data_IF_644559500968
#
_entry.id   IF_644559500968
#
_cell.length_a   1.000
_cell.length_b   1.000
_cell.length_c   1.000
_cell.angle_alpha   90.00
_cell.angle_beta   90.00
_cell.angle_gamma   90.00
#
_symmetry.space_group_name_H-M   'P 1'
#
loop_
_entity.id
_entity.type
_entity.pdbx_description
1 polymer ?
#
# COMPACT_ATOMS: atom_id res chain seq x y z
N UNK A 1 33.86 -0.73 23.18
CA UNK A 1 33.10 -1.97 23.16
C UNK A 1 32.52 -1.85 21.40
N UNK A 2 33.36 -1.17 20.18
CA UNK A 2 32.34 -1.84 19.59
C UNK A 2 33.22 -2.29 18.18
N UNK A 3 34.60 -2.85 18.80
CA UNK A 3 35.74 -2.98 17.63
C UNK A 3 35.69 -4.70 17.67
N UNK A 4 34.65 -5.14 18.39
CA UNK A 4 34.79 -7.14 18.29
C UNK A 4 33.92 -7.49 17.93
N UNK A 5 32.57 -6.76 17.02
CA UNK A 5 31.70 -7.42 16.43
C UNK A 5 31.91 -7.62 14.93
N UNK A 6 33.09 -7.65 14.52
CA UNK A 6 33.40 -7.80 13.11
C UNK A 6 34.27 -9.19 12.50
N UNK A 7 33.93 -9.99 13.26
CA UNK A 7 34.83 -11.44 13.54
C UNK A 7 33.58 -12.41 12.79
N UNK A 8 32.59 -12.56 12.88
CA UNK A 8 31.58 -13.14 12.44
C UNK A 8 30.87 -13.38 10.57
N UNK A 9 31.04 -13.79 9.96
CA UNK A 9 30.53 -13.99 9.01
C UNK A 9 28.60 -12.93 8.81
N UNK A 10 28.65 -11.99 8.31
CA UNK A 10 27.21 -11.34 8.20
C UNK A 10 26.84 -12.04 7.06
N UNK A 11 25.90 -12.70 7.49
CA UNK A 11 24.96 -13.26 6.02
C UNK A 11 23.75 -12.31 6.10
N UNK A 12 23.38 -11.83 4.79
CA UNK A 12 22.01 -11.14 5.32
C UNK A 12 20.88 -12.42 5.23
N UNK A 13 20.49 -11.98 6.17
CA UNK A 13 18.57 -13.09 5.72
C UNK A 13 17.48 -12.37 5.44
N UNK A 14 17.30 -12.06 4.07
CA UNK A 14 16.75 -11.60 3.33
C UNK A 14 15.39 -12.38 3.02
N UNK A 15 14.34 -11.53 2.92
CA UNK A 15 13.05 -12.25 2.49
C UNK A 15 12.80 -13.49 1.44
N UNK A 16 12.89 -14.65 2.32
CA UNK A 16 12.90 -16.13 1.56
C UNK A 16 12.07 -16.08 0.02
N UNK A 17 12.95 -16.46 -1.04
CA UNK A 17 12.29 -16.77 -2.00
C UNK A 17 10.57 -16.88 -2.12
N UNK A 18 10.30 -17.69 -3.12
CA UNK A 18 8.52 -18.49 -3.27
C UNK A 18 8.64 -19.99 -2.97
N UNK A 19 9.86 -20.54 -3.47
CA UNK A 19 10.36 -22.05 -3.47
C UNK A 19 10.65 -22.09 -1.54
N UNK A 20 11.40 -20.81 -1.49
CA UNK A 20 11.81 -21.08 0.18
C UNK A 20 10.46 -21.34 1.00
N UNK A 21 9.98 -20.28 0.55
CA UNK A 21 8.81 -19.93 1.49
C UNK A 21 7.33 -20.96 1.03
N UNK A 22 7.13 -21.69 0.22
CA UNK A 22 6.30 -23.20 0.34
C UNK A 22 6.95 -24.52 0.91
N UNK A 23 8.70 -24.48 0.61
CA UNK A 23 9.79 -25.30 1.40
C UNK A 23 9.56 -24.96 3.51
N UNK A 24 9.22 -23.43 3.97
CA UNK A 24 9.07 -23.28 5.06
C UNK A 24 7.36 -23.82 4.80
N UNK A 25 6.45 -23.43 4.53
CA UNK A 25 4.99 -24.28 4.47
C UNK A 25 4.90 -25.32 4.57
N UNK A 26 5.69 -26.39 4.12
CA UNK A 26 5.84 -27.59 3.98
C UNK A 26 6.41 -28.27 5.54
N UNK A 27 7.68 -27.95 6.00
CA UNK A 27 7.65 -28.06 6.96
C UNK A 27 7.06 -27.93 7.99
N UNK A 28 6.28 -26.43 8.33
CA UNK A 28 5.52 -26.68 9.17
C UNK A 28 4.40 -26.80 9.59
N UNK A 29 3.99 -27.88 8.00
CA UNK A 29 2.71 -28.66 8.38
C UNK A 29 3.10 -29.97 8.40
N UNK A 30 4.09 -30.53 8.21
CA UNK A 30 4.52 -31.78 8.55
C UNK A 30 5.00 -31.65 10.47
N UNK A 31 5.73 -30.40 11.03
CA UNK A 31 5.67 -29.95 12.25
C UNK A 31 4.24 -30.27 13.25
N UNK A 32 3.11 -29.99 12.37
CA UNK A 32 2.14 -29.30 13.22
C UNK A 32 0.94 -30.93 12.96
N UNK A 33 1.42 -31.76 12.03
CA UNK A 33 0.71 -32.91 11.49
C UNK A 33 -0.90 -32.97 10.64
N UNK A 34 -0.27 -31.72 10.16
CA UNK A 34 -1.84 -31.42 9.15
C UNK A 34 -1.94 -31.47 8.05
N UNK A 35 -2.36 -31.97 7.06
CA UNK A 35 -2.41 -32.55 6.37
C UNK A 35 -3.21 -30.65 4.75
N UNK A 36 -2.46 -30.63 4.14
CA UNK A 36 -2.88 -29.30 3.01
C UNK A 36 -2.39 -29.73 2.00
N UNK A 37 -3.52 -29.50 1.23
CA UNK A 37 -2.92 -29.79 -0.57
C UNK A 37 -1.95 -28.56 -0.76
N UNK A 38 -0.98 -29.49 -1.74
CA UNK A 38 0.07 -28.34 -2.17
C UNK A 38 0.02 -27.23 -3.06
N UNK A 39 -1.17 -27.41 -3.79
CA UNK A 39 -2.02 -26.13 -4.50
C UNK A 39 -2.61 -24.75 -3.51
N UNK A 40 -2.94 -25.20 -2.30
CA UNK A 40 -3.16 -24.20 -1.23
C UNK A 40 -1.42 -23.84 -0.66
N UNK A 41 -0.84 -24.58 -0.57
CA UNK A 41 0.58 -24.04 0.36
C UNK A 41 1.22 -22.89 -0.79
N UNK A 42 0.94 -22.92 -2.54
CA UNK A 42 1.23 -21.99 -3.47
C UNK A 42 0.72 -20.75 -3.41
N UNK A 43 -0.67 -21.40 -2.97
CA UNK A 43 -1.18 -19.77 -2.57
C UNK A 43 -1.54 -19.34 -1.83
N UNK A 44 -0.75 -19.76 -0.39
CA UNK A 44 -0.49 -19.23 0.85
C UNK A 44 1.21 -18.66 0.90
N UNK A 45 1.82 -19.22 -0.07
CA UNK A 45 3.06 -18.39 -0.29
C UNK A 45 3.38 -17.69 -1.51
N UNK A 46 2.09 -17.26 -2.35
CA UNK A 46 1.84 -16.04 -3.20
C UNK A 46 1.23 -14.86 -2.66
N UNK A 47 0.50 -15.21 -1.30
CA UNK A 47 -0.23 -13.86 -0.95
C UNK A 47 0.45 -13.77 0.15
N UNK A 48 1.76 -14.59 0.78
CA UNK A 48 2.00 -13.62 2.07
C UNK A 48 3.77 -13.66 1.43
N UNK A 49 3.90 -12.15 1.27
CA UNK A 49 5.71 -12.01 0.71
C UNK A 49 6.51 -11.23 1.24
N UNK A 50 5.92 -11.21 2.39
CA UNK A 50 6.56 -9.87 3.63
C UNK A 50 7.77 -10.72 3.78
N UNK A 51 7.36 -11.78 5.43
CA UNK A 51 8.22 -12.30 5.95
C UNK A 51 7.61 -13.42 6.51
N UNK A 52 8.99 -14.29 7.29
CA UNK A 52 8.30 -15.62 7.85
C UNK A 52 7.02 -15.85 8.64
N UNK A 53 7.65 -15.08 9.60
CA UNK A 53 6.26 -15.12 10.90
C UNK A 53 4.79 -14.56 10.40
N UNK A 54 4.64 -13.77 9.34
CA UNK A 54 3.14 -13.53 8.87
C UNK A 54 3.11 -14.71 7.85
N UNK A 55 3.71 -15.53 6.93
CA UNK A 55 3.89 -16.95 6.07
C UNK A 55 3.62 -17.89 6.81
N UNK A 56 3.79 -18.00 8.85
CA UNK A 56 3.55 -18.84 9.34
C UNK A 56 2.04 -18.63 10.09
N UNK A 57 2.02 -17.38 10.80
CA UNK A 57 0.80 -16.40 10.81
C UNK A 57 -0.33 -16.86 9.89
N UNK A 58 -0.56 -16.68 8.72
CA UNK A 58 -1.72 -17.25 7.43
C UNK A 58 -1.89 -18.27 7.70
N UNK A 59 -0.77 -19.45 7.56
CA UNK A 59 -0.65 -20.94 8.03
C UNK A 59 -1.77 -21.32 9.16
N UNK A 60 -1.15 -20.80 10.30
CA UNK A 60 -2.24 -20.95 11.38
C UNK A 60 -3.20 -20.41 11.44
N UNK A 61 -3.72 -19.45 11.07
CA UNK A 61 -5.33 -19.17 10.66
C UNK A 61 -5.98 -20.02 9.91
N UNK A 62 -5.37 -20.17 8.73
CA UNK A 62 -6.12 -21.41 7.72
C UNK A 62 -6.35 -22.70 8.93
N UNK A 63 -5.17 -23.20 9.63
CA UNK A 63 -5.41 -24.29 10.32
C UNK A 63 -6.49 -24.53 11.25
N UNK A 64 -6.61 -22.86 11.77
CA UNK A 64 -7.47 -22.99 13.18
C UNK A 64 -8.71 -22.81 12.60
N UNK A 65 -8.79 -21.61 11.55
CA UNK A 65 -10.30 -22.28 10.89
C UNK A 65 -11.50 -23.45 10.00
N UNK A 66 -9.99 -24.13 9.99
CA UNK A 66 -10.71 -25.39 9.51
C UNK A 66 -10.95 -26.67 10.48
N UNK A 67 -9.92 -26.75 11.54
CA UNK A 67 -10.45 -26.88 12.66
C UNK A 67 -11.45 -27.00 13.47
N UNK A 68 -11.94 -25.46 13.55
CA UNK A 68 -13.06 -25.23 13.99
C UNK A 68 -14.29 -25.06 12.95
N UNK A 69 -14.03 -24.99 12.29
CA UNK A 69 -15.53 -25.54 11.12
C UNK A 69 -15.56 -27.55 10.87
N UNK A 70 -15.04 -27.93 11.48
CA UNK A 70 -14.44 -29.59 11.25
C UNK A 70 -14.44 -30.05 9.65
N UNK A 71 -13.99 -28.84 8.68
CA UNK A 71 -13.66 -29.42 7.23
C UNK A 71 -12.43 -29.35 6.72
N UNK A 72 -12.17 -29.52 5.18
CA UNK A 72 -10.83 -29.15 4.75
C UNK A 72 -10.76 -28.26 4.41
N UNK A 73 -9.53 -27.82 4.33
CA UNK A 73 -9.18 -26.51 3.54
C UNK A 73 -9.19 -27.01 1.77
N UNK A 74 -10.28 -26.01 1.40
CA UNK A 74 -9.92 -25.86 -0.15
C UNK A 74 -9.80 -24.63 0.04
N UNK A 75 -9.20 -24.18 -2.01
CA UNK A 75 -9.10 -23.17 -2.25
C UNK A 75 -10.03 -21.83 -2.11
N UNK A 76 -11.27 -21.84 -2.19
CA UNK A 76 -12.47 -21.45 -1.85
C UNK A 76 -12.47 -20.80 -0.53
N UNK A 77 -12.22 -21.81 0.03
CA UNK A 77 -12.17 -21.44 1.83
C UNK A 77 -11.38 -20.69 2.42
N UNK A 78 -10.01 -20.76 2.02
CA UNK A 78 -8.83 -20.25 2.08
C UNK A 78 -8.32 -18.92 1.42
N UNK A 79 -9.06 -18.48 0.40
CA UNK A 79 -8.67 -17.40 -0.51
C UNK A 79 -9.65 -15.91 0.97
N UNK A 80 -10.77 -16.18 1.01
CA UNK A 80 -11.32 -14.96 2.13
C UNK A 80 -10.10 -14.78 3.22
N UNK A 81 -9.84 -16.08 4.19
CA UNK A 81 -8.73 -16.18 5.12
C UNK A 81 -7.47 -15.16 4.94
N UNK A 82 -7.28 -15.49 3.60
CA UNK A 82 -5.95 -14.78 2.82
C UNK A 82 -5.77 -13.44 2.82
N UNK A 83 -6.85 -12.96 2.60
CA UNK A 83 -6.94 -11.60 2.07
C UNK A 83 -6.64 -10.31 3.53
N UNK A 84 -6.39 -10.79 4.53
CA UNK A 84 -5.85 -9.80 5.27
C UNK A 84 -4.20 -9.67 5.36
N UNK A 85 -3.83 -11.18 5.04
CA UNK A 85 -2.53 -11.22 4.72
C UNK A 85 -1.54 -10.69 3.24
N UNK A 86 -2.62 -10.36 2.41
CA UNK A 86 -2.12 -9.80 0.97
C UNK A 86 -1.52 -8.91 1.38
N UNK A 87 -0.27 -8.13 0.81
CA UNK A 87 -0.09 -6.88 0.86
C UNK A 87 -0.93 -5.91 0.67
N UNK A 88 -1.44 -4.92 1.20
CA UNK A 88 -2.44 -4.04 1.25
C UNK A 88 -2.41 -3.07 0.03
N UNK A 89 -1.60 -3.91 -1.24
CA UNK A 89 -1.92 -3.49 -2.62
C UNK A 89 -3.21 -3.24 -3.51
N UNK A 90 -4.90 -3.94 -2.76
CA UNK A 90 -5.71 -4.46 -3.37
C UNK A 90 -6.57 -2.80 -3.52
N UNK A 91 -5.82 -2.13 -3.14
CA UNK A 91 -5.70 -0.61 -3.84
C UNK A 91 -5.23 -0.56 -4.86
N UNK A 92 -5.25 -0.65 -6.35
CA UNK A 92 -4.48 -0.49 -7.45
C UNK A 92 -3.51 0.64 -6.82
N UNK A 93 -2.44 0.54 -6.67
CA UNK A 93 -1.17 1.49 -5.99
C UNK A 93 -1.77 2.32 -6.70
N UNK A 94 -2.38 3.52 -6.00
CA UNK A 94 -1.98 4.96 -7.04
C UNK A 94 -0.66 5.62 -6.87
N UNK A 95 -0.43 5.94 -8.06
CA UNK A 95 0.58 6.42 -8.30
C UNK A 95 0.67 8.24 -8.62
N UNK A 96 2.06 8.68 -7.84
CA UNK A 96 1.93 10.27 -8.21
C UNK A 96 1.15 10.87 -9.56
N UNK A 97 1.78 10.02 -10.59
CA UNK A 97 1.14 10.58 -11.90
C UNK A 97 -0.59 10.52 -12.11
N UNK A 98 -0.90 9.57 -11.46
CA UNK A 98 -2.29 9.14 -11.64
C UNK A 98 -2.92 10.53 -11.15
N UNK A 99 -2.62 10.68 -9.60
CA UNK A 99 -3.50 11.74 -8.97
C UNK A 99 -2.94 13.28 -9.88
N UNK A 100 -2.14 13.48 -9.99
CA UNK A 100 -1.51 15.20 -10.93
C UNK A 100 -2.90 14.99 -12.18
N UNK A 101 -2.81 13.46 -12.76
CA UNK A 101 -3.30 13.50 -14.20
C UNK A 101 -4.64 13.73 -13.59
N UNK A 102 -5.37 12.84 -12.80
CA UNK A 102 -6.83 12.87 -12.56
C UNK A 102 -7.36 14.58 -12.17
N UNK A 103 -6.67 15.04 -11.08
CA UNK A 103 -6.82 16.49 -11.01
C UNK A 103 -6.70 17.10 -11.91
N UNK A 104 -5.66 17.00 -12.91
CA UNK A 104 -5.82 18.06 -13.59
C UNK A 104 -7.08 17.92 -14.74
N UNK A 105 -7.60 16.93 -15.24
CA UNK A 105 -8.68 16.44 -15.70
C UNK A 105 -9.55 16.90 -14.99
N UNK A 106 -9.96 16.77 -13.43
CA UNK A 106 -11.22 17.46 -13.16
C UNK A 106 -11.69 19.07 -13.76
N UNK A 107 -10.13 19.58 -13.21
CA UNK A 107 -9.95 21.23 -13.02
C UNK A 107 -9.72 21.58 -14.57
N UNK A 108 -9.30 20.98 -15.31
CA UNK A 108 -9.77 21.20 -17.15
C UNK A 108 -8.66 21.92 -17.13
N UNK A 109 -7.18 21.48 -16.26
CA UNK A 109 -6.13 21.91 -16.82
C UNK A 109 -4.58 21.10 -17.00
N UNK A 110 -3.88 21.65 -17.95
CA UNK A 110 -2.74 20.96 -18.22
C UNK A 110 -1.78 20.03 -17.34
N UNK A 111 -1.43 19.32 -17.28
CA UNK A 111 -0.49 18.46 -16.35
C UNK A 111 0.97 19.21 -16.09
N UNK A 112 1.18 20.04 -17.67
CA UNK A 112 2.39 20.48 -17.03
C UNK A 112 2.18 21.81 -16.31
N UNK A 113 0.84 22.68 -16.41
CA UNK A 113 0.63 23.60 -15.81
C UNK A 113 0.85 23.38 -14.24
N UNK A 114 0.42 22.07 -13.68
CA UNK A 114 0.73 21.63 -12.29
C UNK A 114 1.79 21.45 -11.97
N UNK A 115 2.64 20.90 -12.90
CA UNK A 115 4.47 20.96 -12.48
C UNK A 115 5.07 22.26 -12.63
N UNK A 116 4.48 23.13 -13.10
CA UNK A 116 5.67 24.09 -14.20
C UNK A 116 6.35 25.43 -12.64
N UNK A 117 6.62 26.15 -12.89
CA UNK A 117 6.66 27.62 -12.01
C UNK A 117 5.53 28.10 -11.98
N UNK A 118 4.30 28.22 -12.58
CA UNK A 118 3.63 29.28 -12.58
C UNK A 118 2.62 29.31 -11.17
N UNK A 119 2.54 30.84 -11.30
CA UNK A 119 2.03 30.96 -9.87
C UNK A 119 0.98 31.91 -9.91
N UNK A 120 -0.06 31.86 -10.82
CA UNK A 120 -1.48 31.85 -11.31
C UNK A 120 -2.20 31.32 -9.82
N UNK A 121 -3.47 31.78 -9.36
CA UNK A 121 -4.20 31.80 -8.55
C UNK A 121 -4.92 30.21 -9.11
N UNK A 122 -5.69 30.49 -10.16
CA UNK A 122 -6.35 28.57 -11.10
C UNK A 122 -5.15 27.85 -10.56
N UNK A 123 -4.28 27.73 -10.49
CA UNK A 123 -3.10 26.48 -10.61
C UNK A 123 -3.02 26.11 -8.88
N UNK A 124 -3.20 27.10 -7.79
CA UNK A 124 -2.87 26.89 -6.41
C UNK A 124 -4.07 25.70 -5.97
N UNK A 125 -5.19 25.99 -6.77
CA UNK A 125 -5.87 25.18 -5.84
C UNK A 125 -5.85 23.69 -6.21
N UNK A 126 -5.87 23.56 -7.18
CA UNK A 126 -5.62 22.33 -8.01
C UNK A 126 -4.61 21.64 -7.36
N UNK A 127 -3.10 22.24 -7.28
CA UNK A 127 -2.23 21.82 -6.10
C UNK A 127 -2.45 21.61 -4.87
N UNK A 128 -2.67 22.21 -4.14
CA UNK A 128 -3.04 21.87 -2.75
C UNK A 128 -4.00 20.35 -2.97
N UNK A 129 -4.94 20.06 -3.85
CA UNK A 129 -5.84 18.75 -3.88
C UNK A 129 -4.60 17.82 -3.98
N UNK A 130 -4.10 18.21 -4.85
CA UNK A 130 -2.96 16.78 -5.55
C UNK A 130 -1.90 16.46 -3.89
N UNK A 131 -1.56 17.97 -3.65
CA UNK A 131 -0.81 17.24 -2.40
C UNK A 131 -1.22 16.92 -0.99
N UNK A 132 -3.11 17.09 -0.83
CA UNK A 132 -3.43 16.31 -0.16
C UNK A 132 -3.92 14.97 -0.38
N UNK A 133 -4.07 14.44 -1.96
CA UNK A 133 -4.60 13.25 -2.36
C UNK A 133 -3.33 12.37 -2.08
N UNK A 134 -2.01 12.85 -2.16
CA UNK A 134 -0.65 12.15 -2.24
C UNK A 134 -0.69 11.85 -0.71
N UNK A 135 -0.73 12.95 0.51
CA UNK A 135 -0.31 12.10 1.45
C UNK A 135 -1.22 11.48 2.01
N UNK A 136 -3.06 11.67 2.07
CA UNK A 136 -4.16 10.94 2.56
C UNK A 136 -3.79 9.90 1.58
N UNK A 137 -3.87 9.27 0.39
CA UNK A 137 -3.88 8.01 -0.40
C UNK A 137 -2.51 7.79 -0.48
N UNK A 138 -1.47 8.00 -0.46
CA UNK A 138 -0.06 7.07 -0.72
C UNK A 138 0.69 7.26 0.38
N UNK A 139 0.07 8.13 1.78
CA UNK A 139 0.76 7.96 2.87
C UNK A 139 2.17 9.11 2.63
N UNK A 140 2.38 9.64 1.38
CA UNK A 140 3.83 10.13 0.60
C UNK A 140 4.52 11.71 1.60
N UNK A 141 5.37 11.37 1.72
CA UNK A 141 6.16 12.28 2.60
C UNK A 141 6.20 13.53 2.14
N UNK A 142 6.08 15.12 3.19
CA UNK A 142 5.89 15.88 2.57
C UNK A 142 7.43 16.73 1.42
N UNK A 143 8.50 16.16 1.84
CA UNK A 143 9.65 16.00 0.80
C UNK A 143 9.54 15.94 -0.74
N UNK A 144 9.07 14.37 -0.45
CA UNK A 144 8.78 13.62 -1.58
C UNK A 144 7.27 14.24 -2.41
N UNK A 145 6.65 14.66 -1.83
CA UNK A 145 5.37 15.24 -2.40
C UNK A 145 5.78 16.96 -2.99
N UNK A 146 6.35 17.60 -2.61
CA UNK A 146 7.01 18.59 -3.37
C UNK A 146 7.71 18.29 -4.44
N UNK A 147 8.94 17.05 -4.80
CA UNK A 147 9.59 16.18 -5.72
C UNK A 147 8.45 16.50 -6.77
N UNK A 148 7.70 15.39 -6.23
CA UNK A 148 6.78 15.04 -7.75
C UNK A 148 5.89 16.35 -8.31
N UNK A 149 5.60 17.64 -7.52
CA UNK A 149 5.02 18.55 -7.91
C UNK A 149 6.19 19.74 -8.40
N UNK A 150 7.31 19.14 -9.08
CA UNK A 150 7.92 20.24 -9.88
C UNK A 150 9.23 20.76 -8.86
N UNK A 151 10.13 20.01 -7.95
CA UNK A 151 10.79 20.60 -6.68
C UNK A 151 10.19 21.69 -6.15
N UNK A 152 8.88 21.84 -5.29
CA UNK A 152 8.79 22.59 -4.84
C UNK A 152 8.87 22.19 -2.82
N UNK A 153 8.92 23.23 -2.31
CA UNK A 153 9.26 23.10 -0.75
C UNK A 153 8.39 22.07 0.00
N UNK A 154 9.06 21.46 1.14
CA UNK A 154 8.12 20.28 1.96
C UNK A 154 7.18 21.13 2.86
N UNK A 155 7.69 22.40 3.19
CA UNK A 155 6.96 23.42 3.87
C UNK A 155 5.37 23.51 3.16
N UNK A 156 5.68 23.94 1.73
CA UNK A 156 4.44 24.09 0.78
C UNK A 156 3.45 23.04 0.84
N UNK A 157 3.57 21.91 0.79
CA UNK A 157 3.17 20.68 0.36
C UNK A 157 2.43 20.77 2.24
N UNK A 158 3.32 20.90 2.89
CA UNK A 158 2.76 20.63 4.24
C UNK A 158 1.29 21.88 4.61
N UNK A 159 1.39 22.59 4.42
CA UNK A 159 0.37 24.63 4.62
C UNK A 159 -0.75 23.30 3.46
N UNK A 160 -0.33 23.43 2.67
CA UNK A 160 -1.03 22.64 1.41
C UNK A 160 -2.47 21.60 1.54
N UNK A 161 -1.78 20.42 3.08
CA UNK A 161 -2.29 19.47 3.41
C UNK A 161 -3.10 20.04 4.77
N UNK A 162 -2.68 21.12 5.89
CA UNK A 162 -3.44 21.66 6.88
C UNK A 162 -4.68 22.89 5.78
N UNK A 163 -4.22 23.04 5.18
CA UNK A 163 -5.45 23.93 4.26
C UNK A 163 -6.17 23.14 4.04
N UNK A 164 -6.32 22.17 3.47
CA UNK A 164 -7.55 21.31 2.96
C UNK A 164 -8.00 20.84 3.91
N UNK A 165 -7.37 20.23 4.78
CA UNK A 165 -8.27 19.46 6.08
C UNK A 165 -9.06 20.76 6.82
N UNK A 166 -8.79 21.51 6.87
CA UNK A 166 -9.26 22.58 7.43
C UNK A 166 -10.44 22.90 6.65
N UNK A 167 -10.71 23.13 5.83
CA UNK A 167 -11.70 23.34 4.46
C UNK A 167 -12.74 22.25 4.74
N UNK A 168 -11.93 21.38 5.02
CA UNK A 168 -12.67 20.03 4.57
C UNK A 168 -13.41 20.17 5.43
N UNK A 169 -13.54 20.61 7.13
CA UNK A 169 -14.81 20.25 7.88
C UNK A 169 -15.71 21.67 7.45
N UNK A 170 -15.99 22.63 6.61
CA UNK A 170 -16.75 23.27 6.52
C UNK A 170 -17.14 23.70 5.14
N UNK A 171 -16.93 22.91 4.34
CA UNK A 171 -16.73 22.77 2.79
C UNK A 171 -17.62 21.75 2.19
N UNK A 172 -18.61 21.17 2.32
CA UNK A 172 -19.52 20.21 1.34
C UNK A 172 -18.87 20.17 -0.16
N UNK A 173 -18.87 21.25 -0.99
CA UNK A 173 -18.42 21.29 -1.79
C UNK A 173 -17.00 20.30 -2.09
N UNK A 174 -16.54 20.77 -1.66
CA UNK A 174 -14.97 20.46 -1.20
C UNK A 174 -15.07 18.60 -1.09
N UNK A 175 -15.66 18.46 0.14
CA UNK A 175 -15.98 16.95 0.41
C UNK A 175 -16.38 16.43 -1.06
N UNK A 176 -17.26 16.79 -1.25
CA UNK A 176 -17.97 16.26 -2.55
C UNK A 176 -17.26 15.96 -3.65
N UNK A 177 -16.38 17.20 -4.26
CA UNK A 177 -15.78 17.04 -5.38
C UNK A 177 -14.41 16.36 -4.92
N UNK A 178 -13.68 16.11 -3.59
CA UNK A 178 -12.58 15.00 -3.54
C UNK A 178 -13.52 13.59 -3.59
N UNK A 179 -14.40 13.10 -3.45
CA UNK A 179 -14.95 11.71 -3.52
C UNK A 179 -15.29 11.97 -4.60
N UNK A 180 -15.64 12.53 -5.54
CA UNK A 180 -15.44 12.01 -7.20
C UNK A 180 -14.31 12.03 -7.66
N UNK A 181 -13.10 12.74 -7.21
CA UNK A 181 -11.46 13.03 -7.46
C UNK A 181 -11.20 10.93 -7.04
N UNK A 182 -11.56 11.08 -5.75
CA UNK A 182 -11.12 9.44 -5.38
C UNK A 182 -11.73 8.19 -6.03
N UNK A 183 -12.97 8.50 -6.39
CA UNK A 183 -13.73 7.62 -7.16
C UNK A 183 -13.40 7.42 -8.73
N UNK A 184 -12.56 8.12 -9.11
CA UNK A 184 -11.89 8.36 -10.66
C UNK A 184 -10.63 7.57 -10.07
N UNK A 185 -9.91 8.26 -9.44
CA UNK A 185 -8.84 6.99 -8.77
C UNK A 185 -8.53 5.86 -8.73
N UNK A 186 -9.75 5.22 -8.22
CA UNK A 186 -10.34 3.73 -7.96
C UNK A 186 -10.75 3.30 -9.19
N UNK A 187 -10.83 3.46 -10.04
CA UNK A 187 -12.28 3.37 -11.32
C UNK A 187 -11.71 2.86 -12.32
N UNK A 188 -9.96 2.85 -12.66
CA UNK A 188 -8.99 2.61 -13.55
C UNK A 188 -8.60 0.93 -13.12
#
# INVERSE_FOLDING_TARGET
LISRFEQGMMADVGSPDFETRVAILESKCLEKTYAIEREILHHIATAVQTNVRELEGALNKVIAFHQFKNARPTLETVRPILVSFQPSNTRKSVTPKQVIQIVASYFDIHMEDLLGKSRQKRLAFPRQIVMYLMREEMKASYPSIGSELGGRDHTTAMHAYEKICGCLEEDEKLQHDLELIKQKLYAV
#
